data_IF_198410339028
#
_entry.id   IF_198410339028
#
_cell.length_a   1.000
_cell.length_b   1.000
_cell.length_c   1.000
_cell.angle_alpha   90.00
_cell.angle_beta   90.00
_cell.angle_gamma   90.00
#
_symmetry.space_group_name_H-M   'P 1'
#
loop_
_entity.id
_entity.type
_entity.pdbx_description
1 polymer ?
#
# COMPACT_ATOMS: atom_id res chain seq x y z
N UNK A 1 -10.18 15.81 4.48
CA UNK A 1 -8.72 14.72 5.82
C UNK A 1 -7.50 15.47 4.71
N UNK A 2 -6.67 15.71 5.72
CA UNK A 2 -5.28 15.65 5.08
C UNK A 2 -4.57 14.31 4.78
N UNK A 3 -3.78 14.21 3.68
CA UNK A 3 -3.16 13.13 2.85
C UNK A 3 -2.14 12.71 3.92
N UNK A 4 -2.17 11.43 4.25
CA UNK A 4 -0.98 10.50 5.57
C UNK A 4 -0.04 10.70 4.79
N UNK A 5 0.77 10.66 5.72
CA UNK A 5 2.39 10.95 5.56
C UNK A 5 3.09 9.73 6.00
N UNK A 6 2.19 9.11 6.45
CA UNK A 6 2.81 7.39 6.99
C UNK A 6 1.78 6.55 7.10
N UNK A 7 1.85 4.89 7.10
CA UNK A 7 0.79 4.14 7.96
C UNK A 7 1.23 4.23 9.29
N UNK A 8 -0.31 4.16 10.02
CA UNK A 8 -0.43 4.21 11.43
C UNK A 8 0.29 2.52 11.54
N UNK A 9 0.07 2.01 10.88
CA UNK A 9 0.45 0.92 11.22
C UNK A 9 0.77 -0.60 9.81
N UNK A 10 1.34 -1.31 9.89
CA UNK A 10 1.34 -2.54 8.90
C UNK A 10 0.91 -3.58 9.43
N UNK A 11 -0.47 -4.55 8.54
CA UNK A 11 -0.92 -5.83 8.85
C UNK A 11 -0.78 -6.93 8.01
N UNK A 12 0.41 -8.07 8.54
CA UNK A 12 1.15 -9.27 7.94
C UNK A 12 0.01 -9.85 8.08
N UNK A 13 -1.42 -10.47 6.63
CA UNK A 13 -2.08 -11.23 7.07
C UNK A 13 -2.39 -12.20 6.04
N UNK A 14 -2.42 -13.58 6.59
CA UNK A 14 -2.67 -14.39 5.29
C UNK A 14 -3.98 -14.40 4.41
N UNK A 15 -5.45 -13.99 4.48
CA UNK A 15 -6.34 -13.15 4.06
C UNK A 15 -6.36 -12.10 3.97
N UNK A 16 -6.75 -11.01 3.16
CA UNK A 16 -7.26 -9.84 3.03
C UNK A 16 -8.53 -9.62 3.99
N UNK A 17 -8.38 -9.06 4.60
CA UNK A 17 -9.88 -8.75 5.01
C UNK A 17 -11.15 -8.06 4.09
N UNK A 18 -12.14 -8.38 4.58
CA UNK A 18 -13.33 -7.64 4.07
C UNK A 18 -13.39 -6.28 3.88
N UNK A 19 -13.20 -5.39 5.46
CA UNK A 19 -12.94 -4.48 5.08
C UNK A 19 -11.54 -3.87 5.22
N UNK A 20 -11.37 -3.00 4.99
CA UNK A 20 -10.46 -2.57 4.95
C UNK A 20 -10.09 -1.03 6.30
N UNK A 21 -9.44 -0.92 6.95
CA UNK A 21 -8.79 0.58 7.86
C UNK A 21 -7.66 1.58 7.09
N UNK A 22 -8.24 2.50 6.77
CA UNK A 22 -7.77 3.93 6.87
C UNK A 22 -6.55 4.38 7.40
N UNK A 23 -5.42 3.95 7.02
CA UNK A 23 -4.08 4.45 7.41
C UNK A 23 -4.02 3.19 8.16
N UNK A 24 -3.70 1.86 7.30
CA UNK A 24 -3.52 0.58 7.47
C UNK A 24 -2.68 0.12 5.67
N UNK A 25 -1.64 -0.57 6.38
CA UNK A 25 -1.11 -1.21 4.94
C UNK A 25 -1.33 -2.63 4.91
N UNK A 26 -2.02 -3.38 4.94
CA UNK A 26 -2.17 -4.74 4.93
C UNK A 26 -1.30 -5.40 3.38
N UNK A 27 -0.88 -6.31 3.97
CA UNK A 27 0.05 -7.40 3.22
C UNK A 27 -0.22 -8.90 3.73
N UNK A 28 -0.19 -9.28 2.24
CA UNK A 28 -0.33 -11.09 2.26
C UNK A 28 0.94 -10.98 1.31
N UNK A 29 1.89 -11.75 2.26
CA UNK A 29 2.89 -12.42 1.67
C UNK A 29 2.87 -13.44 0.96
N UNK A 30 2.00 -14.45 1.26
CA UNK A 30 1.63 -15.92 0.56
C UNK A 30 0.77 -15.22 -0.58
N UNK A 31 -0.07 -14.72 -0.71
CA UNK A 31 -0.41 -14.72 -2.03
C UNK A 31 0.40 -13.34 -2.95
N UNK A 32 1.36 -12.83 -2.08
CA UNK A 32 1.64 -11.65 -2.84
C UNK A 32 1.07 -10.55 -3.39
N UNK A 33 0.56 -9.82 -1.87
CA UNK A 33 -0.98 -8.76 -2.41
C UNK A 33 -0.48 -7.61 -1.49
N UNK A 34 -0.09 -6.54 -1.53
CA UNK A 34 -0.79 -5.21 -0.39
C UNK A 34 -1.32 -4.63 -0.87
N UNK A 35 -2.80 -4.43 -0.03
CA UNK A 35 -3.27 -3.35 -0.40
C UNK A 35 -3.92 -2.01 1.06
N UNK A 36 -3.90 -0.84 0.67
CA UNK A 36 -4.34 0.04 1.27
C UNK A 36 -5.52 0.63 0.92
N UNK A 37 -6.05 1.74 1.75
CA UNK A 37 -7.23 3.12 1.15
C UNK A 37 -6.31 3.44 1.22
N UNK A 38 -6.29 4.43 -0.08
CA UNK A 38 -6.18 5.14 -0.78
C UNK A 38 -6.00 6.71 0.41
N UNK A 39 -4.03 6.88 0.31
CA UNK A 39 -3.90 7.91 1.75
C UNK A 39 -4.25 9.31 1.51
N UNK A 40 -4.79 9.90 0.13
CA UNK A 40 -5.28 11.00 0.18
C UNK A 40 -6.67 11.19 0.64
N UNK A 41 -7.19 10.17 1.53
CA UNK A 41 -8.45 9.95 2.04
C UNK A 41 -10.04 9.74 1.19
N UNK A 42 -9.60 9.55 -0.19
CA UNK A 42 -10.90 9.22 -0.97
C UNK A 42 -11.86 8.06 -0.77
N UNK A 43 -11.13 7.28 -0.06
CA UNK A 43 -11.84 5.97 0.12
C UNK A 43 -11.60 4.94 -0.54
N UNK A 44 -10.87 4.85 -1.89
CA UNK A 44 -10.48 3.97 -2.86
C UNK A 44 -9.29 3.26 -2.56
N UNK A 45 -9.34 1.44 -2.87
CA UNK A 45 -8.29 0.61 -2.92
C UNK A 45 -7.05 1.01 -3.52
N UNK A 46 -5.90 1.63 -3.31
CA UNK A 46 -4.91 0.89 -3.90
C UNK A 46 -4.53 -0.77 -3.57
N UNK A 47 -4.31 -1.54 -4.89
CA UNK A 47 -3.93 -2.36 -4.92
C UNK A 47 -2.45 -2.67 -5.60
N UNK A 48 -1.46 -3.28 -4.93
CA UNK A 48 -0.05 -3.44 -5.70
C UNK A 48 0.02 -5.26 -5.44
N UNK A 49 0.16 -5.63 -6.37
CA UNK A 49 0.68 -6.49 -6.27
C UNK A 49 2.21 -7.01 -6.34
N UNK A 50 2.55 -8.26 -5.75
CA UNK A 50 4.19 -8.23 -5.16
C UNK A 50 4.66 -9.36 -5.83
N UNK A 51 6.07 -9.27 -6.38
CA UNK A 51 7.08 -9.89 -6.83
C UNK A 51 7.27 -11.35 -5.62
N UNK A 52 7.56 -12.67 -5.59
CA UNK A 52 7.30 -13.15 -7.21
C UNK A 52 5.96 -13.55 -7.74
N UNK A 53 5.04 -13.60 -7.08
CA UNK A 53 4.06 -14.07 -7.47
C UNK A 53 3.07 -13.18 -8.81
N UNK A 54 3.58 -12.03 -8.97
CA UNK A 54 3.42 -10.88 -9.83
C UNK A 54 4.62 -10.46 -10.44
N UNK A 55 5.37 -11.25 -11.38
CA UNK A 55 6.30 -11.26 -11.82
C UNK A 55 6.59 -9.60 -12.51
N UNK A 56 5.37 -8.24 -12.72
CA UNK A 56 5.63 -7.00 -13.50
C UNK A 56 5.22 -6.45 -11.76
N UNK A 57 4.60 -7.09 -10.96
CA UNK A 57 4.54 -6.35 -9.47
C UNK A 57 5.36 -5.62 -9.09
N UNK A 58 4.44 -4.88 -7.80
CA UNK A 58 6.04 -4.51 -7.14
C UNK A 58 6.88 -5.04 -6.42
N UNK A 59 7.90 -4.80 -5.91
CA UNK A 59 9.38 -5.25 -5.08
C UNK A 59 9.00 -4.89 -4.04
N UNK A 60 9.16 -6.01 -3.03
CA UNK A 60 8.40 -5.79 -1.30
C UNK A 60 9.91 -5.86 -0.52
N UNK A 61 10.31 -4.96 0.14
CA UNK A 61 11.17 -5.15 0.96
C UNK A 61 11.07 -4.95 2.78
N UNK A 62 10.97 -5.62 3.63
CA UNK A 62 10.64 -5.81 5.21
C UNK A 62 11.60 -5.75 6.17
N UNK A 63 11.86 -4.60 6.41
CA UNK A 63 12.81 -4.96 7.62
C UNK A 63 12.20 -3.84 8.91
N UNK A 64 12.29 -5.06 9.99
CA UNK A 64 11.85 -4.57 11.59
C UNK A 64 10.38 -3.75 11.12
N UNK A 65 9.37 -4.48 10.74
CA UNK A 65 8.06 -3.80 10.84
C UNK A 65 7.67 -2.71 9.84
N UNK A 66 8.95 -2.42 8.99
CA UNK A 66 9.13 -1.42 7.91
C UNK A 66 8.73 -1.69 6.81
N UNK A 67 8.10 -1.33 5.77
CA UNK A 67 8.00 -2.01 4.23
C UNK A 67 8.24 -0.95 3.58
N UNK A 68 9.14 -0.73 2.55
CA UNK A 68 9.17 -0.23 1.03
C UNK A 68 8.47 -1.16 0.09
N UNK A 69 7.96 -0.53 -0.84
CA UNK A 69 7.57 -1.29 -2.27
C UNK A 69 7.74 -0.31 -3.39
N UNK A 70 8.07 -0.85 -4.57
CA UNK A 70 8.27 -0.31 -5.61
C UNK A 70 7.97 -0.67 -7.03
N UNK A 71 7.42 -0.16 -7.99
CA UNK A 71 7.71 1.26 -8.22
C UNK A 71 6.78 1.92 -7.27
N UNK A 72 6.51 3.11 -7.87
CA UNK A 72 5.48 4.03 -7.08
C UNK A 72 4.04 4.13 -7.08
N UNK A 73 3.19 4.23 -6.47
CA UNK A 73 2.00 3.84 -6.34
C UNK A 73 1.59 5.01 -7.23
N UNK A 74 0.44 4.43 -7.97
CA UNK A 74 -0.31 5.66 -9.10
C UNK A 74 -2.13 5.33 -9.06
N UNK A 75 -2.78 5.86 -8.41
CA UNK A 75 -3.60 5.75 -8.11
C UNK A 75 -4.77 6.83 -9.11
N UNK A 76 -5.53 5.79 -10.14
CA UNK A 76 -6.25 7.06 -11.20
C UNK A 76 -7.56 7.08 -10.98
N UNK A 77 -8.26 6.26 -9.94
CA UNK A 77 -9.80 6.22 -9.96
C UNK A 77 -9.97 7.07 -8.73
N UNK A 78 -8.66 7.43 -7.78
CA UNK A 78 -9.29 8.79 -7.43
C UNK A 78 -8.80 10.23 -7.98
N UNK A 79 -10.57 10.77 -7.23
CA UNK A 79 -10.18 12.24 -7.67
C UNK A 79 -8.81 13.50 -7.96
N UNK A 80 -8.15 12.68 -7.53
CA UNK A 80 -6.85 13.78 -7.19
C UNK A 80 -6.02 12.97 -7.49
N UNK A 81 -6.09 11.39 -8.35
CA UNK A 81 -4.98 11.42 -9.11
C UNK A 81 -3.73 10.70 -8.03
N UNK A 82 -3.81 9.97 -6.96
CA UNK A 82 -3.16 9.76 -5.65
C UNK A 82 -1.57 9.57 -6.70
N UNK A 83 -0.71 9.69 -6.35
CA UNK A 83 1.12 9.40 -6.46
C UNK A 83 2.07 9.67 -5.96
N UNK A 84 2.21 8.60 -5.13
CA UNK A 84 3.31 8.51 -4.13
C UNK A 84 4.08 7.21 -3.93
N UNK A 85 5.04 7.22 -3.23
CA UNK A 85 6.15 6.06 -3.32
C UNK A 85 5.38 5.68 -1.43
N UNK A 86 6.16 4.25 -1.23
CA UNK A 86 5.90 3.68 -0.09
C UNK A 86 7.26 2.93 0.24
N UNK A 87 7.76 3.73 1.24
CA UNK A 87 9.53 3.83 2.01
C UNK A 87 9.32 3.64 3.32
N UNK A 88 9.67 2.74 4.20
CA UNK A 88 9.46 2.55 5.68
C UNK A 88 8.19 2.68 6.31
N UNK A 89 7.27 2.19 5.55
CA UNK A 89 5.86 2.92 5.77
C UNK A 89 5.57 4.37 5.51
N UNK A 90 6.32 4.99 5.18
CA UNK A 90 5.84 6.46 4.91
C UNK A 90 5.38 6.52 3.36
N UNK A 91 4.89 7.58 3.62
CA UNK A 91 4.18 8.07 2.40
C UNK A 91 4.52 9.41 1.81
N UNK A 92 5.64 9.06 0.36
CA UNK A 92 6.07 10.39 -0.24
C UNK A 92 5.42 10.71 -1.27
N UNK A 93 4.93 11.77 -1.47
CA UNK A 93 3.89 12.35 -2.59
C UNK A 93 4.60 12.53 -3.33
N UNK A 94 4.51 12.74 -4.68
CA UNK A 94 4.93 13.11 -6.11
C UNK A 94 4.18 14.24 -6.29
#
# INVERSE_FOLDING_TARGET
>A
MDRLKKFDRVEFVTYMPSDKEYGVLYVSVYFGLAICLCPDGCGEECVMPLKPNDPEGWTYEEENGKVTLSPSVLETSCPNKAHFFIRENKIIWV
#
